data_IF_962203260911
#
_entry.id   IF_962203260911
#
_cell.length_a   1.000
_cell.length_b   1.000
_cell.length_c   1.000
_cell.angle_alpha   90.00
_cell.angle_beta   90.00
_cell.angle_gamma   90.00
#
_symmetry.space_group_name_H-M   'P 1'
#
loop_
_entity.id
_entity.type
_entity.pdbx_description
1 polymer ?
#
# COMPACT_ATOMS: atom_id res chain seq x y z
N UNK A 1 8.15 61.49 20.52
CA UNK A 1 7.92 60.12 20.78
C UNK A 1 7.70 60.42 22.64
N UNK A 2 8.73 61.25 23.15
CA UNK A 2 8.36 61.24 24.83
C UNK A 2 7.36 61.79 25.47
N UNK A 3 6.19 62.48 24.57
CA UNK A 3 4.86 62.87 24.70
C UNK A 3 3.88 61.23 24.83
N UNK A 4 3.90 60.67 24.30
CA UNK A 4 3.32 59.30 24.01
C UNK A 4 3.94 57.98 24.90
N UNK A 5 5.02 58.13 25.49
CA UNK A 5 6.02 57.36 26.32
C UNK A 5 5.47 58.41 27.71
N UNK A 6 5.57 59.33 28.37
CA UNK A 6 4.37 60.20 29.30
C UNK A 6 3.12 59.35 29.44
N UNK A 7 2.33 59.45 28.39
CA UNK A 7 0.51 59.07 28.78
C UNK A 7 0.61 57.56 29.17
N UNK A 8 1.17 56.87 28.48
CA UNK A 8 1.91 55.14 28.66
C UNK A 8 2.33 55.36 29.96
N UNK A 9 3.09 56.19 30.90
CA UNK A 9 3.32 56.17 32.62
C UNK A 9 1.98 56.40 33.59
N UNK A 10 1.02 56.99 33.22
CA UNK A 10 -0.56 56.71 33.24
C UNK A 10 -1.04 55.41 33.51
N UNK A 11 -0.82 54.47 32.79
CA UNK A 11 -1.71 53.07 32.40
C UNK A 11 -0.63 52.24 33.51
N UNK A 12 0.28 52.58 34.25
CA UNK A 12 1.12 51.75 35.33
C UNK A 12 -0.17 51.75 36.42
N UNK A 13 -0.53 50.32 36.01
CA UNK A 13 -1.76 49.83 37.54
C UNK A 13 -0.85 48.90 38.39
N UNK A 14 0.16 48.76 38.13
CA UNK A 14 0.93 48.34 39.69
C UNK A 14 1.17 49.35 40.27
N UNK A 15 1.26 49.03 41.87
CA UNK A 15 1.68 50.13 42.72
C UNK A 15 2.98 49.48 43.30
N UNK A 16 4.10 50.37 43.34
CA UNK A 16 5.12 49.92 43.89
C UNK A 16 5.65 49.70 44.78
N UNK A 17 5.56 48.72 45.45
CA UNK A 17 6.18 47.92 46.85
C UNK A 17 7.49 48.38 47.07
N UNK A 18 7.71 49.38 48.55
CA UNK A 18 9.23 49.57 48.70
C UNK A 18 9.85 48.27 49.01
N UNK A 19 11.38 48.62 48.72
CA UNK A 19 12.04 47.02 49.17
C UNK A 19 12.21 46.68 50.65
N UNK A 20 11.90 47.62 51.55
CA UNK A 20 11.94 47.69 52.73
C UNK A 20 10.91 46.09 53.37
N UNK A 21 9.54 46.05 52.61
CA UNK A 21 8.90 44.90 53.11
C UNK A 21 9.11 43.44 52.42
N UNK A 22 10.29 42.97 51.46
CA UNK A 22 11.38 41.64 52.04
C UNK A 22 12.14 41.30 52.34
N UNK A 23 11.54 40.40 53.22
CA UNK A 23 12.12 39.60 53.71
C UNK A 23 13.19 38.50 52.86
N UNK A 24 14.22 38.37 52.81
CA UNK A 24 14.85 37.45 52.08
C UNK A 24 15.54 36.04 52.86
N UNK A 25 14.68 34.77 52.57
CA UNK A 25 15.34 33.94 53.23
C UNK A 25 15.99 32.73 52.86
N UNK A 26 16.71 31.85 53.27
CA UNK A 26 17.48 30.70 52.39
C UNK A 26 16.16 29.75 51.86
N UNK A 27 15.23 29.27 52.34
CA UNK A 27 14.22 28.43 51.75
C UNK A 27 13.17 29.10 51.11
N UNK A 28 13.03 30.84 50.72
CA UNK A 28 12.40 30.73 49.57
C UNK A 28 13.67 31.26 48.29
N UNK A 29 15.34 31.45 48.98
CA UNK A 29 16.08 31.45 47.95
C UNK A 29 16.36 29.59 47.35
N UNK A 30 16.25 28.90 48.03
CA UNK A 30 16.20 27.44 46.98
C UNK A 30 15.21 26.81 46.46
N UNK A 31 13.88 27.48 46.82
CA UNK A 31 12.26 27.46 46.17
C UNK A 31 12.61 27.88 44.82
N UNK A 32 12.71 29.25 44.95
CA UNK A 32 13.20 30.05 43.77
C UNK A 32 14.09 29.78 42.50
N UNK A 33 15.24 28.82 43.33
CA UNK A 33 16.11 28.10 42.32
C UNK A 33 15.30 26.60 41.44
N UNK A 34 15.15 26.22 42.44
CA UNK A 34 14.04 24.65 41.80
C UNK A 34 13.24 25.32 41.19
N UNK A 35 12.16 26.10 41.01
CA UNK A 35 10.98 27.01 40.21
C UNK A 35 11.69 27.28 38.96
N UNK A 36 12.63 28.01 39.18
CA UNK A 36 13.21 28.48 38.15
C UNK A 36 13.68 27.11 36.81
N UNK A 37 14.50 26.36 37.70
CA UNK A 37 14.89 24.71 36.82
C UNK A 37 13.80 24.26 36.34
N UNK A 38 12.92 24.22 36.93
CA UNK A 38 11.30 23.69 36.67
C UNK A 38 11.07 24.31 35.32
N UNK A 39 10.69 26.01 35.99
CA UNK A 39 10.26 26.74 34.51
C UNK A 39 10.70 26.26 33.41
N UNK A 40 12.23 26.56 33.14
CA UNK A 40 13.04 26.34 31.99
C UNK A 40 12.77 24.88 31.26
N UNK A 41 12.79 23.91 32.59
CA UNK A 41 12.51 22.48 31.71
C UNK A 41 11.24 21.96 30.84
N UNK A 42 10.08 23.03 31.28
CA UNK A 42 8.52 23.39 31.14
C UNK A 42 8.46 23.89 29.50
N UNK A 43 9.53 25.10 29.74
CA UNK A 43 9.94 26.29 28.94
C UNK A 43 9.92 25.48 27.59
N UNK A 44 11.24 24.68 27.85
CA UNK A 44 12.16 24.11 26.84
C UNK A 44 11.05 23.06 25.94
N UNK A 45 10.28 22.03 26.66
CA UNK A 45 9.28 21.20 26.83
C UNK A 45 8.41 21.85 25.61
N UNK A 46 7.59 22.86 26.12
CA UNK A 46 6.73 23.50 25.26
C UNK A 46 7.04 24.22 24.18
N UNK A 47 8.38 24.74 23.95
CA UNK A 47 9.23 24.99 22.44
C UNK A 47 9.29 24.10 21.63
N UNK A 48 10.01 22.39 22.08
CA UNK A 48 9.79 21.46 21.53
C UNK A 48 8.53 20.86 20.84
N UNK A 49 7.42 20.88 21.84
CA UNK A 49 6.37 20.51 21.01
C UNK A 49 5.58 21.85 19.88
N UNK A 50 5.94 22.84 19.37
CA UNK A 50 6.09 23.69 18.80
C UNK A 50 6.59 23.58 17.85
N UNK A 51 7.59 23.12 17.82
CA UNK A 51 8.55 22.76 16.65
C UNK A 51 8.07 21.36 15.82
N UNK A 52 7.32 20.69 17.11
CA UNK A 52 6.86 19.28 16.56
C UNK A 52 5.67 19.23 15.33
N UNK A 53 5.30 19.12 14.27
CA UNK A 53 4.38 18.52 13.85
C UNK A 53 3.43 17.65 13.97
N UNK A 54 2.31 17.96 14.45
CA UNK A 54 1.27 16.96 14.84
C UNK A 54 0.51 16.16 13.64
N UNK A 55 0.31 14.74 13.50
CA UNK A 55 -0.44 14.05 12.04
C UNK A 55 -2.35 14.04 12.90
N UNK A 56 -3.18 14.70 12.30
CA UNK A 56 -4.53 14.44 12.38
C UNK A 56 -5.04 13.34 11.57
N UNK A 57 -5.75 12.40 11.74
CA UNK A 57 -6.33 11.70 11.22
C UNK A 57 -8.13 11.51 11.17
N UNK A 58 -8.04 11.63 10.37
CA UNK A 58 -9.65 11.93 9.99
C UNK A 58 -10.03 11.06 9.27
N UNK A 59 -11.37 9.84 9.43
CA UNK A 59 -12.34 9.24 8.24
C UNK A 59 -13.33 9.91 7.86
N UNK A 60 -13.39 9.53 6.64
CA UNK A 60 -14.39 10.12 5.46
C UNK A 60 -15.04 9.01 5.07
N UNK A 61 -16.08 9.51 4.50
CA UNK A 61 -16.78 8.61 3.77
C UNK A 61 -16.29 8.78 2.18
N UNK A 62 -15.95 7.79 1.89
CA UNK A 62 -15.37 7.68 -0.02
C UNK A 62 -16.70 8.45 -0.91
N UNK A 63 -16.52 9.30 -1.48
CA UNK A 63 -17.62 9.84 -2.45
C UNK A 63 -16.77 9.67 -3.72
N UNK A 64 -15.33 9.34 -3.79
CA UNK A 64 -15.14 9.21 -5.16
C UNK A 64 -15.59 8.00 -6.45
N UNK A 65 -16.01 8.64 -7.60
CA UNK A 65 -16.53 7.95 -8.71
C UNK A 65 -15.80 7.41 -10.07
N UNK A 66 -15.43 6.49 -10.38
CA UNK A 66 -14.71 5.86 -11.64
C UNK A 66 -13.06 6.51 -11.35
N UNK A 67 -12.73 6.01 -10.57
CA UNK A 67 -11.33 6.29 -10.36
C UNK A 67 -10.82 4.73 -10.47
N UNK A 68 -9.93 4.38 -11.16
CA UNK A 68 -8.63 3.75 -11.82
C UNK A 68 -7.89 3.37 -10.59
N UNK A 69 -7.57 1.91 -10.22
CA UNK A 69 -6.48 1.49 -9.16
C UNK A 69 -5.62 0.69 -9.86
N UNK A 70 -4.46 0.99 -10.09
CA UNK A 70 -3.07 0.36 -10.20
C UNK A 70 -2.73 -0.57 -9.47
N UNK A 71 -2.94 -2.02 -9.82
CA UNK A 71 -2.72 -3.11 -8.61
C UNK A 71 -1.25 -3.32 -9.62
N UNK A 72 -0.27 -3.06 -8.66
CA UNK A 72 1.50 -3.88 -9.20
C UNK A 72 1.13 -5.13 -8.31
N UNK A 73 1.73 -6.04 -9.57
CA UNK A 73 2.27 -7.74 -8.68
C UNK A 73 3.49 -8.12 -9.24
N UNK A 74 4.11 -8.68 -8.22
CA UNK A 74 5.27 -9.42 -8.90
C UNK A 74 5.38 -10.99 -8.00
N UNK A 75 4.54 -11.98 -8.67
CA UNK A 75 4.40 -13.11 -7.62
C UNK A 75 5.36 -14.37 -8.19
N UNK A 76 5.72 -15.48 -7.62
CA UNK A 76 6.52 -16.23 -8.34
C UNK A 76 5.79 -17.56 -7.75
N UNK A 77 6.27 -18.39 -9.02
CA UNK A 77 5.72 -20.16 -8.94
C UNK A 77 6.17 -21.05 -8.97
N UNK A 78 6.89 -21.47 -7.64
CA UNK A 78 8.23 -22.16 -7.81
C UNK A 78 8.18 -23.38 -8.75
N UNK A 79 7.03 -24.15 -9.63
CA UNK A 79 6.90 -25.44 -9.81
C UNK A 79 5.72 -25.56 -10.98
N UNK A 80 5.47 -23.99 -11.57
CA UNK A 80 4.60 -23.50 -12.31
C UNK A 80 5.05 -23.45 -13.73
N UNK A 81 5.25 -23.87 -14.87
CA UNK A 81 5.82 -23.30 -16.27
C UNK A 81 5.16 -21.61 -16.92
N UNK A 82 5.79 -21.17 -16.97
CA UNK A 82 5.29 -19.90 -17.43
C UNK A 82 4.50 -19.98 -18.94
N UNK A 83 4.44 -21.32 -19.48
CA UNK A 83 3.47 -21.34 -20.90
C UNK A 83 2.59 -21.67 -20.13
N UNK A 84 1.59 -22.27 -19.09
CA UNK A 84 1.32 -23.03 -18.88
C UNK A 84 0.32 -21.83 -18.31
N UNK A 85 0.59 -20.56 -17.36
CA UNK A 85 0.11 -19.76 -16.45
C UNK A 85 -0.95 -18.46 -17.21
N UNK A 86 -1.50 -18.09 -16.83
CA UNK A 86 -2.25 -17.27 -17.17
C UNK A 86 -2.80 -16.40 -16.45
N UNK A 87 -2.75 -15.11 -16.38
CA UNK A 87 -3.29 -14.10 -15.97
C UNK A 87 -4.69 -13.36 -15.95
N UNK A 88 -5.94 -13.66 -15.19
CA UNK A 88 -7.09 -13.03 -15.43
C UNK A 88 -7.53 -12.25 -14.99
N UNK A 89 -8.49 -11.54 -15.00
CA UNK A 89 -9.42 -10.62 -14.10
C UNK A 89 -10.27 -10.60 -14.44
N UNK A 90 -11.24 -10.52 -12.96
CA UNK A 90 -13.14 -10.08 -13.85
C UNK A 90 -13.56 -9.30 -12.41
N UNK A 91 -14.22 -8.08 -12.63
CA UNK A 91 -14.47 -7.46 -12.17
C UNK A 91 -16.35 -7.67 -11.93
N UNK A 92 -16.83 -7.10 -10.68
CA UNK A 92 -18.19 -7.44 -10.54
C UNK A 92 -19.55 -7.41 -11.71
N UNK A 93 -18.80 -6.33 -12.68
CA UNK A 93 -19.46 -6.21 -14.31
C UNK A 93 -19.19 -6.84 -15.30
N UNK A 94 -18.64 -7.96 -15.22
CA UNK A 94 -18.49 -9.09 -16.21
C UNK A 94 -17.28 -8.59 -16.99
N UNK A 95 -16.51 -7.18 -17.01
CA UNK A 95 -15.46 -7.06 -18.12
C UNK A 95 -14.24 -7.60 -17.90
N UNK A 96 -14.09 -8.38 -19.25
CA UNK A 96 -12.35 -9.15 -18.63
C UNK A 96 -11.53 -8.01 -19.78
N UNK A 97 -10.46 -7.66 -19.05
CA UNK A 97 -9.62 -6.93 -19.65
C UNK A 97 -9.12 -7.97 -20.83
N UNK A 98 -8.71 -8.21 -21.67
CA UNK A 98 -8.20 -9.04 -22.58
C UNK A 98 -6.90 -8.32 -23.20
N UNK A 99 -6.33 -7.24 -22.74
CA UNK A 99 -5.60 -6.53 -23.26
C UNK A 99 -4.46 -6.68 -22.33
N UNK A 100 -4.02 -7.26 -21.19
CA UNK A 100 -3.52 -7.44 -19.78
C UNK A 100 -1.73 -7.59 -20.59
N UNK A 101 -1.82 -8.03 -21.91
CA UNK A 101 -0.42 -8.57 -22.52
C UNK A 101 0.71 -7.20 -22.39
N UNK A 102 0.33 -5.94 -22.44
CA UNK A 102 1.87 -5.53 -22.68
C UNK A 102 3.14 -4.65 -21.17
N UNK A 103 1.67 -5.23 -20.18
CA UNK A 103 2.49 -4.67 -18.82
C UNK A 103 2.56 -5.78 -17.98
N UNK A 104 2.29 -7.07 -18.06
CA UNK A 104 2.74 -7.75 -18.02
C UNK A 104 4.02 -8.66 -18.85
N UNK A 105 5.04 -9.23 -17.57
CA UNK A 105 6.63 -9.53 -17.89
C UNK A 105 6.33 -11.49 -17.20
N UNK A 106 6.56 -12.24 -17.92
CA UNK A 106 6.42 -13.71 -17.35
C UNK A 106 8.42 -14.07 -17.77
N UNK A 107 9.03 -14.36 -15.93
CA UNK A 107 9.82 -14.48 -16.52
C UNK A 107 10.53 -15.74 -16.22
N UNK A 108 10.95 -16.96 -16.72
CA UNK A 108 11.30 -18.80 -16.52
C UNK A 108 12.14 -18.59 -15.68
N UNK A 109 12.00 -19.28 -14.27
CA UNK A 109 12.77 -19.68 -13.30
C UNK A 109 13.02 -21.53 -13.50
N UNK A 110 14.64 -21.52 -13.26
CA UNK A 110 14.90 -22.36 -13.03
C UNK A 110 14.28 -23.24 -11.19
N UNK A 111 14.81 -24.40 -11.56
CA UNK A 111 14.22 -24.89 -10.29
C UNK A 111 14.92 -24.70 -8.99
N UNK A 112 16.29 -23.70 -8.50
CA UNK A 112 16.45 -23.02 -7.81
C UNK A 112 15.97 -21.45 -7.39
N UNK A 113 14.99 -21.06 -8.64
CA UNK A 113 14.84 -19.67 -7.94
C UNK A 113 15.42 -18.64 -9.02
N UNK A 114 16.59 -18.87 -9.95
CA UNK A 114 17.04 -18.00 -10.75
C UNK A 114 16.46 -18.04 -12.24
N UNK A 115 16.72 -16.70 -12.64
CA UNK A 115 15.86 -16.46 -13.71
C UNK A 115 17.08 -16.79 -14.95
N UNK A 116 16.28 -18.29 -15.79
CA UNK A 116 16.93 -18.78 -17.19
C UNK A 116 16.11 -17.36 -18.33
N UNK A 117 17.40 -16.89 -18.74
CA UNK A 117 17.44 -15.52 -19.81
C UNK A 117 15.72 -15.52 -20.61
N UNK A 118 15.50 -14.09 -20.49
CA UNK A 118 14.24 -13.94 -20.75
C UNK A 118 14.74 -13.23 -22.10
N UNK A 119 14.32 -14.46 -22.85
CA UNK A 119 14.67 -14.19 -24.53
C UNK A 119 13.01 -13.53 -24.58
N UNK A 120 13.22 -12.20 -25.21
CA UNK A 120 12.39 -11.42 -26.05
C UNK A 120 11.58 -12.49 -26.98
N UNK A 121 10.46 -13.16 -27.17
CA UNK A 121 10.06 -13.85 -28.03
C UNK A 121 9.65 -12.92 -28.97
N UNK A 122 10.83 -12.68 -29.65
CA UNK A 122 10.56 -11.79 -31.00
C UNK A 122 9.65 -13.20 -31.67
N UNK A 123 8.32 -12.69 -31.87
CA UNK A 123 7.62 -13.61 -32.70
C UNK A 123 8.39 -13.96 -34.02
N UNK A 124 8.67 -15.69 -34.30
CA UNK A 124 9.57 -15.71 -35.26
C UNK A 124 10.23 -17.11 -35.19
N UNK A 125 9.17 -18.07 -35.47
CA UNK A 125 9.56 -19.55 -35.73
C UNK A 125 10.58 -19.43 -36.82
N UNK A 126 10.90 -20.43 -36.91
CA UNK A 126 11.97 -20.93 -37.72
C UNK A 126 11.00 -20.60 -39.34
N UNK A 127 12.25 -20.42 -40.20
CA UNK A 127 12.00 -20.17 -41.53
C UNK A 127 10.88 -21.37 -42.29
N UNK A 128 9.92 -20.85 -42.74
CA UNK A 128 8.63 -21.20 -43.26
C UNK A 128 8.69 -22.29 -44.29
N UNK A 129 9.01 -23.05 -44.81
CA UNK A 129 9.61 -24.08 -46.11
C UNK A 129 8.10 -24.18 -47.00
N UNK A 130 7.08 -24.93 -46.13
CA UNK A 130 5.64 -25.28 -46.75
C UNK A 130 4.21 -25.67 -46.30
N UNK A 131 3.83 -24.22 -45.29
CA UNK A 131 2.19 -24.74 -44.46
C UNK A 131 1.47 -24.36 -45.37
N UNK A 132 0.13 -25.06 -45.01
CA UNK A 132 -1.35 -25.10 -45.42
C UNK A 132 -1.58 -23.38 -45.02
N UNK A 133 -2.10 -22.65 -46.21
CA UNK A 133 -3.01 -21.60 -45.73
C UNK A 133 -4.23 -21.97 -45.62
N UNK A 134 -5.00 -20.83 -44.86
CA UNK A 134 -6.42 -21.10 -44.34
C UNK A 134 -7.40 -21.17 -45.45
N UNK A 135 -7.08 -21.01 -47.07
CA UNK A 135 -7.72 -20.98 -48.01
C UNK A 135 -7.63 -22.12 -48.86
N UNK A 136 -6.65 -22.72 -48.89
CA UNK A 136 -6.31 -23.96 -49.55
C UNK A 136 -5.12 -23.48 -50.50
N UNK A 137 -4.40 -23.51 -50.25
CA UNK A 137 -3.02 -23.46 -51.05
C UNK A 137 -1.51 -22.90 -50.39
N UNK A 138 -0.77 -23.24 -51.86
CA UNK A 138 1.08 -23.18 -50.98
C UNK A 138 0.95 -21.26 -51.43
N UNK A 139 2.23 -20.87 -50.11
CA UNK A 139 2.03 -19.50 -50.73
C UNK A 139 3.08 -19.11 -51.55
N UNK A 140 2.26 -18.26 -52.31
CA UNK A 140 2.86 -17.77 -53.37
C UNK A 140 3.71 -16.55 -52.95
N UNK A 141 4.64 -16.39 -54.08
CA UNK A 141 5.93 -15.35 -53.96
C UNK A 141 5.39 -13.70 -53.51
N UNK A 142 5.19 -13.51 -52.52
CA UNK A 142 4.45 -11.96 -52.05
C UNK A 142 3.46 -12.46 -51.30
N UNK A 143 2.55 -13.48 -51.07
CA UNK A 143 1.76 -13.83 -50.16
C UNK A 143 2.35 -14.02 -48.26
N UNK A 144 1.65 -13.33 -47.51
CA UNK A 144 1.86 -13.82 -46.13
C UNK A 144 1.00 -14.71 -45.80
N UNK A 145 1.65 -15.60 -44.52
CA UNK A 145 1.43 -16.33 -44.14
C UNK A 145 0.16 -15.88 -43.16
N UNK A 146 -0.84 -16.94 -43.62
CA UNK A 146 -2.30 -16.60 -43.00
C UNK A 146 -2.88 -18.66 -42.33
N UNK A 147 -2.50 -18.78 -41.24
CA UNK A 147 -2.82 -19.76 -40.60
C UNK A 147 -4.61 -19.83 -40.33
N UNK A 148 -5.13 -21.28 -39.77
CA UNK A 148 -6.55 -21.51 -39.50
C UNK A 148 -6.29 -21.23 -37.58
N UNK A 149 -7.21 -20.43 -37.66
CA UNK A 149 -7.92 -20.58 -36.02
C UNK A 149 -9.08 -22.01 -35.82
N UNK A 150 -8.49 -22.89 -36.62
CA UNK A 150 -9.56 -24.29 -36.53
C UNK A 150 -10.92 -23.96 -36.02
N UNK A 151 -11.60 -22.84 -36.61
CA UNK A 151 -13.05 -22.64 -36.18
C UNK A 151 -13.30 -21.11 -35.18
N UNK A 152 -12.45 -21.20 -34.83
CA UNK A 152 -12.23 -20.18 -33.09
C UNK A 152 -11.85 -18.40 -34.21
N UNK A 153 -12.45 -18.44 -35.28
CA UNK A 153 -11.92 -16.55 -35.83
C UNK A 153 -13.31 -16.50 -35.49
N UNK A 154 -13.30 -14.88 -35.40
CA UNK A 154 -13.99 -14.13 -34.85
C UNK A 154 -14.59 -13.37 -36.40
N UNK A 155 -13.71 -13.20 -37.22
CA UNK A 155 -14.34 -12.35 -38.43
C UNK A 155 -13.29 -13.60 -39.36
N UNK A 156 -13.89 -13.36 -40.59
CA UNK A 156 -13.30 -14.69 -42.04
C UNK A 156 -11.42 -14.01 -42.12
N UNK A 157 -11.21 -12.69 -41.70
CA UNK A 157 -10.27 -11.99 -42.46
C UNK A 157 -9.34 -12.26 -41.32
N UNK A 158 -9.80 -13.19 -39.61
CA UNK A 158 -8.42 -13.54 -38.66
C UNK A 158 -7.64 -14.39 -39.29
N UNK A 159 -6.42 -14.53 -39.18
CA UNK A 159 -5.74 -15.04 -39.33
C UNK A 159 -4.80 -15.77 -37.87
N UNK A 160 -4.72 -17.08 -37.62
CA UNK A 160 -3.43 -17.64 -36.34
C UNK A 160 -1.98 -18.28 -37.03
N UNK A 161 -1.33 -17.18 -36.87
CA UNK A 161 0.01 -18.04 -37.55
C UNK A 161 0.41 -18.41 -36.32
N UNK A 162 0.60 -18.44 -34.86
CA UNK A 162 0.93 -19.03 -33.34
C UNK A 162 0.41 -19.80 -32.83
N UNK A 163 0.88 -20.86 -31.83
CA UNK A 163 0.13 -21.66 -31.55
C UNK A 163 -0.23 -21.11 -30.16
N UNK A 164 0.33 -19.75 -29.97
CA UNK A 164 -0.52 -19.01 -28.73
C UNK A 164 -2.01 -17.72 -29.81
N UNK A 165 -1.57 -17.82 -30.44
CA UNK A 165 -3.07 -16.72 -31.40
C UNK A 165 -4.44 -18.35 -31.00
N UNK A 166 -3.40 -19.52 -32.00
CA UNK A 166 -5.29 -20.43 -31.91
C UNK A 166 -5.23 -20.39 -30.31
N UNK A 167 -4.65 -20.26 -29.45
CA UNK A 167 -5.05 -20.95 -27.88
C UNK A 167 -5.74 -19.53 -27.16
N UNK A 168 -5.43 -17.98 -27.66
CA UNK A 168 -5.89 -16.86 -27.55
C UNK A 168 -7.67 -16.86 -27.94
N UNK A 169 -7.42 -17.71 -29.84
CA UNK A 169 -8.98 -17.74 -30.34
C UNK A 169 -9.79 -18.60 -29.05
N UNK A 170 -9.05 -19.59 -29.28
CA UNK A 170 -9.81 -20.91 -28.61
C UNK A 170 -10.77 -19.90 -27.47
N UNK A 171 -9.77 -19.61 -26.04
CA UNK A 171 -10.03 -18.53 -25.46
C UNK A 171 -11.03 -17.96 -24.96
N UNK A 172 -11.11 -16.99 -26.25
CA UNK A 172 -12.12 -16.34 -26.50
C UNK A 172 -14.11 -16.69 -26.67
N UNK A 173 -13.79 -18.30 -27.57
CA UNK A 173 -15.10 -18.90 -27.62
C UNK A 173 -14.89 -19.75 -26.61
N UNK A 174 -14.18 -19.71 -25.16
CA UNK A 174 -14.28 -20.46 -23.99
C UNK A 174 -13.79 -22.57 -24.75
N UNK A 175 -13.29 -22.51 -25.44
CA UNK A 175 -12.81 -23.94 -25.68
C UNK A 175 -11.56 -24.00 -25.51
N UNK A 176 -11.78 -25.36 -24.87
CA UNK A 176 -10.17 -26.14 -24.73
C UNK A 176 -9.27 -26.68 -25.36
N UNK A 177 -8.30 -26.66 -25.27
CA UNK A 177 -7.23 -27.03 -26.60
C UNK A 177 -6.90 -28.82 -25.96
N UNK A 178 -7.96 -29.47 -26.29
CA UNK A 178 -7.80 -30.96 -26.28
C UNK A 178 -6.88 -32.01 -26.52
N UNK A 179 -6.16 -31.78 -27.72
CA UNK A 179 -5.52 -32.60 -29.04
C UNK A 179 -4.36 -31.06 -29.83
N UNK A 180 -2.97 -30.33 -28.89
CA UNK A 180 -2.54 -29.30 -29.78
C UNK A 180 -1.81 -30.37 -30.55
N UNK A 181 -1.36 -31.71 -31.05
CA UNK A 181 -0.85 -32.32 -31.88
C UNK A 181 -1.53 -32.22 -32.94
N UNK A 182 -3.03 -32.11 -33.00
CA UNK A 182 -3.88 -31.81 -34.35
C UNK A 182 -3.31 -30.33 -35.16
N UNK A 183 -3.11 -29.40 -34.46
CA UNK A 183 -2.66 -28.03 -34.32
C UNK A 183 -1.43 -28.03 -35.23
N UNK A 184 -1.09 -27.40 -36.32
CA UNK A 184 -0.12 -27.27 -37.40
C UNK A 184 1.19 -26.26 -36.75
N UNK A 185 0.35 -25.13 -36.16
CA UNK A 185 0.82 -24.25 -35.60
C UNK A 185 1.59 -24.85 -34.27
N UNK A 186 1.43 -25.30 -33.49
CA UNK A 186 1.13 -26.03 -31.98
C UNK A 186 3.01 -27.02 -31.93
N UNK A 187 2.42 -27.81 -33.55
CA UNK A 187 3.03 -28.92 -33.77
C UNK A 187 4.55 -28.15 -34.10
N UNK A 188 4.33 -27.57 -34.98
CA UNK A 188 5.91 -26.55 -36.21
C UNK A 188 6.52 -26.25 -34.66
N UNK A 189 5.67 -25.38 -33.59
CA UNK A 189 6.11 -24.79 -32.37
C UNK A 189 6.80 -25.51 -31.50
N UNK A 190 6.66 -27.13 -31.39
CA UNK A 190 7.20 -27.89 -30.54
C UNK A 190 5.77 -27.84 -29.19
N UNK A 191 4.82 -27.34 -29.23
CA UNK A 191 4.61 -26.51 -27.82
C UNK A 191 4.45 -27.58 -26.80
N UNK A 192 3.84 -29.04 -26.60
CA UNK A 192 4.28 -30.11 -26.05
C UNK A 192 5.26 -30.53 -25.74
N UNK A 193 6.58 -30.30 -26.11
CA UNK A 193 7.92 -31.10 -25.84
C UNK A 193 8.52 -29.71 -25.54
N UNK A 194 7.90 -28.46 -25.34
CA UNK A 194 8.34 -26.91 -24.34
C UNK A 194 7.53 -27.21 -23.01
N UNK A 195 6.54 -27.91 -22.78
CA UNK A 195 5.94 -27.84 -21.76
C UNK A 195 6.05 -28.92 -20.90
N UNK A 196 6.76 -30.15 -21.92
CA UNK A 196 7.89 -31.07 -20.99
C UNK A 196 8.44 -30.79 -20.68
N UNK A 197 9.48 -30.15 -21.61
CA UNK A 197 10.96 -29.82 -21.11
C UNK A 197 11.47 -28.59 -19.86
N UNK A 198 10.41 -27.86 -19.68
CA UNK A 198 10.06 -27.28 -18.41
C UNK A 198 8.97 -27.74 -17.17
N UNK A 199 9.05 -29.07 -17.16
CA UNK A 199 8.60 -29.72 -16.24
C UNK A 199 9.68 -29.56 -15.15
N UNK A 200 9.34 -29.08 -13.74
CA UNK A 200 10.15 -28.75 -13.01
C UNK A 200 10.67 -26.82 -12.70
N UNK A 201 10.51 -25.97 -13.81
CA UNK A 201 10.77 -24.93 -13.69
C UNK A 201 9.78 -24.37 -13.35
N UNK A 202 9.70 -22.92 -12.34
CA UNK A 202 9.17 -21.81 -11.93
C UNK A 202 8.93 -21.24 -12.40
N UNK A 203 7.97 -19.87 -12.50
CA UNK A 203 7.58 -18.99 -13.70
C UNK A 203 7.51 -17.35 -12.24
N UNK A 204 7.99 -16.34 -12.51
CA UNK A 204 7.94 -15.26 -11.80
C UNK A 204 7.08 -14.17 -12.85
N UNK A 205 5.87 -13.68 -12.16
CA UNK A 205 5.19 -13.11 -13.01
C UNK A 205 4.90 -11.84 -12.55
N UNK A 206 5.70 -10.56 -13.29
CA UNK A 206 5.76 -9.44 -12.73
C UNK A 206 4.89 -8.18 -13.91
N UNK A 207 4.00 -7.30 -13.19
CA UNK A 207 3.83 -6.24 -14.45
C UNK A 207 2.52 -5.27 -12.73
N UNK A 208 1.92 -4.55 -13.64
CA UNK A 208 0.54 -3.93 -13.06
C UNK A 208 -0.60 -4.00 -13.76
N UNK A 209 -1.44 -3.91 -13.21
CA UNK A 209 -3.18 -3.58 -13.75
C UNK A 209 -3.70 -2.17 -13.82
N UNK A 210 -4.16 -1.81 -14.17
CA UNK A 210 -5.10 -0.44 -14.30
C UNK A 210 -6.22 -1.06 -14.09
N UNK A 211 -6.87 -1.30 -12.74
CA UNK A 211 -8.65 -1.96 -12.79
C UNK A 211 -9.52 -0.70 -12.48
N UNK A 212 -10.88 -0.46 -12.32
CA UNK A 212 -11.97 0.31 -11.83
C UNK A 212 -12.23 -0.03 -10.54
N UNK A 213 -12.25 0.87 -9.64
CA UNK A 213 -12.19 1.12 -8.69
C UNK A 213 -13.64 0.51 -7.94
N UNK A 214 -13.71 -0.50 -7.96
CA UNK A 214 -15.42 -2.24 -7.74
C UNK A 214 -14.52 -3.75 -7.31
N UNK A 215 -15.22 -3.84 -6.46
CA UNK A 215 -15.19 -4.98 -6.03
C UNK A 215 -14.71 -6.17 -7.17
N UNK A 216 -13.76 -7.01 -6.97
CA UNK A 216 -13.34 -7.56 -8.84
C UNK A 216 -12.20 -8.74 -7.98
N UNK A 217 -12.28 -9.89 -8.96
CA UNK A 217 -11.09 -10.39 -8.67
C UNK A 217 -9.56 -10.33 -10.24
N UNK A 218 -7.97 -11.05 -9.44
CA UNK A 218 -7.37 -11.45 -10.16
C UNK A 218 -6.89 -12.77 -9.83
N UNK A 219 -6.69 -13.11 -10.91
CA UNK A 219 -6.31 -14.93 -10.66
C UNK A 219 -5.18 -15.46 -12.06
N UNK A 220 -4.01 -15.94 -10.95
CA UNK A 220 -3.32 -16.70 -11.56
C UNK A 220 -3.68 -18.54 -11.53
N UNK A 221 -4.15 -18.87 -12.97
CA UNK A 221 -4.65 -20.25 -13.35
C UNK A 221 -3.84 -20.78 -14.43
N UNK A 222 -3.45 -22.10 -14.34
CA UNK A 222 -3.79 -22.56 -15.69
C UNK A 222 -4.87 -22.41 -16.55
N UNK A 223 -4.70 -21.88 -17.97
CA UNK A 223 -5.75 -21.22 -18.51
C UNK A 223 -6.67 -22.62 -18.67
N UNK A 224 -7.93 -21.97 -19.42
CA UNK A 224 -9.34 -23.04 -19.38
C UNK A 224 -8.70 -24.22 -20.57
N UNK A 225 -8.32 -24.19 -21.38
CA UNK A 225 -7.50 -25.41 -22.22
C UNK A 225 -6.54 -26.59 -21.35
N UNK A 226 -6.29 -26.09 -20.17
CA UNK A 226 -5.53 -27.28 -20.14
C UNK A 226 -6.17 -28.18 -18.69
N UNK A 227 -7.35 -27.76 -18.48
CA UNK A 227 -8.34 -28.73 -17.18
C UNK A 227 -8.58 -29.90 -18.13
N UNK A 228 -9.10 -30.33 -19.50
CA UNK A 228 -9.47 -31.20 -19.98
C UNK A 228 -8.11 -32.11 -20.62
N UNK A 229 -7.20 -31.91 -20.39
CA UNK A 229 -6.06 -33.05 -20.90
C UNK A 229 -5.34 -33.71 -19.87
N UNK A 230 -5.00 -34.72 -20.34
CA UNK A 230 -4.59 -35.42 -19.32
C UNK A 230 -3.14 -35.26 -18.20
N UNK A 231 -2.90 -33.83 -18.30
CA UNK A 231 -1.90 -33.23 -17.83
C UNK A 231 -1.77 -33.24 -16.03
N UNK A 232 -1.05 -34.15 -15.80
CA UNK A 232 -0.89 -33.89 -14.40
C UNK A 232 0.06 -32.67 -13.96
N UNK A 233 -1.00 -31.69 -13.91
CA UNK A 233 -0.41 -30.09 -12.63
C UNK A 233 -0.27 -30.36 -11.52
N UNK A 234 0.96 -30.10 -10.94
CA UNK A 234 1.45 -30.27 -9.53
C UNK A 234 0.35 -29.82 -8.98
N UNK A 235 -0.09 -30.15 -7.70
CA UNK A 235 -1.06 -29.92 -6.80
C UNK A 235 -1.24 -28.33 -6.35
N UNK A 236 -1.70 -27.59 -7.45
CA UNK A 236 -2.15 -26.42 -7.07
C UNK A 236 -3.72 -26.45 -6.19
N UNK A 237 -3.61 -26.28 -5.33
CA UNK A 237 -4.64 -26.35 -4.29
C UNK A 237 -5.13 -24.68 -4.52
N UNK A 238 -6.28 -24.62 -4.56
CA UNK A 238 -7.10 -23.41 -4.55
C UNK A 238 -6.57 -22.28 -3.48
N UNK A 239 -5.78 -21.31 -3.76
CA UNK A 239 -5.43 -20.39 -2.83
C UNK A 239 -5.90 -19.25 -2.90
N UNK A 240 -7.27 -18.45 -2.01
CA UNK A 240 -7.96 -17.68 -1.95
C UNK A 240 -7.36 -16.37 -1.11
N UNK A 241 -7.20 -15.27 -1.54
CA UNK A 241 -6.53 -14.01 -0.84
C UNK A 241 -7.61 -12.49 -1.13
N UNK A 242 -8.58 -12.65 -0.20
CA UNK A 242 -9.19 -11.36 0.23
C UNK A 242 -8.71 -9.95 0.59
N UNK A 243 -8.69 -9.12 -0.30
CA UNK A 243 -7.86 -7.70 0.13
C UNK A 243 -8.86 -6.88 0.51
N UNK A 244 -8.88 -5.93 2.08
CA UNK A 244 -10.15 -5.18 1.50
C UNK A 244 -8.86 -3.40 1.55
N UNK A 245 -9.23 -3.10 0.54
CA UNK A 245 -8.48 -1.98 0.23
C UNK A 245 -9.35 -0.69 0.76
N UNK A 246 -8.43 0.37 1.30
CA UNK A 246 -8.79 1.54 2.07
C UNK A 246 -8.16 2.87 1.46
N UNK A 247 -8.66 3.42 0.63
CA UNK A 247 -7.86 4.61 -0.11
C UNK A 247 -7.57 5.68 1.31
N UNK A 248 -6.54 6.31 1.00
CA UNK A 248 -5.49 7.36 2.23
C UNK A 248 -5.11 8.37 1.14
N UNK A 249 -5.32 9.47 2.40
CA UNK A 249 -4.59 10.39 1.73
C UNK A 249 -3.62 11.24 2.75
N UNK A 250 -2.53 11.84 1.94
CA UNK A 250 -1.54 12.38 2.92
C UNK A 250 -1.17 13.73 2.66
N UNK A 251 -1.45 14.45 3.43
CA UNK A 251 -1.71 15.93 3.11
C UNK A 251 -0.38 16.45 4.32
N UNK A 252 0.58 17.65 3.41
CA UNK A 252 1.95 17.39 4.20
C UNK A 252 1.25 19.02 4.76
N UNK A 253 2.13 19.70 5.48
CA UNK A 253 2.27 20.92 5.77
C UNK A 253 2.21 22.08 4.72
N UNK A 254 2.62 21.59 3.45
CA UNK A 254 2.60 22.59 2.50
C UNK A 254 1.65 22.68 1.83
N UNK A 255 0.69 21.64 2.07
CA UNK A 255 -1.00 21.45 1.22
C UNK A 255 -0.44 20.45 0.04
N UNK A 256 0.63 19.44 0.26
CA UNK A 256 0.68 18.91 -1.11
C UNK A 256 -0.10 17.25 -0.66
N UNK A 257 -1.10 17.03 -1.50
CA UNK A 257 -1.83 15.86 -1.33
C UNK A 257 -1.11 14.65 -2.13
N UNK A 258 -0.82 13.00 -1.28
CA UNK A 258 -0.44 12.20 -1.98
C UNK A 258 -1.82 11.21 -1.63
N UNK A 259 -2.26 10.95 -2.92
CA UNK A 259 -3.09 9.46 -2.82
C UNK A 259 -2.44 8.32 -2.97
N UNK A 260 -2.60 7.86 -2.08
CA UNK A 260 -2.15 6.35 -1.59
C UNK A 260 -3.04 5.22 -1.14
N UNK A 261 -3.22 3.94 -0.85
CA UNK A 261 -4.18 2.93 -0.44
C UNK A 261 -3.35 2.01 0.26
N UNK A 262 -4.32 1.58 1.60
CA UNK A 262 -3.48 1.04 2.16
C UNK A 262 -4.75 -0.15 2.14
N UNK A 263 -4.04 -2.17 2.49
CA UNK A 263 -4.97 -2.38 2.90
C UNK A 263 -4.59 -3.58 3.40
N UNK A 264 -5.57 -4.55 4.07
CA UNK A 264 -5.24 -5.84 4.66
C UNK A 264 -5.98 -7.10 4.16
N UNK A 265 -5.63 -8.03 4.64
CA UNK A 265 -5.03 -9.29 3.77
C UNK A 265 -5.90 -10.56 4.69
N UNK A 266 -6.71 -11.19 4.20
CA UNK A 266 -7.46 -12.29 4.55
C UNK A 266 -6.74 -13.29 3.84
N UNK A 267 -6.61 -14.81 4.42
CA UNK A 267 -6.18 -15.86 3.33
C UNK A 267 -7.19 -17.23 4.17
N UNK A 268 -7.66 -17.70 2.89
CA UNK A 268 -8.54 -18.61 2.65
C UNK A 268 -8.01 -19.96 1.92
N UNK A 269 -7.83 -21.58 2.26
CA UNK A 269 -7.06 -22.40 1.62
C UNK A 269 -8.41 -23.18 1.34
N UNK A 270 -8.84 -23.78 0.11
CA UNK A 270 -9.84 -24.77 -0.35
C UNK A 270 -9.12 -25.54 -0.49
N UNK A 271 -9.28 -27.26 0.19
CA UNK A 271 -7.94 -28.54 0.06
C UNK A 271 -8.93 -29.19 -0.95
N UNK A 272 -8.39 -29.46 -2.43
CA UNK A 272 -8.57 -30.25 -3.33
C UNK A 272 -9.67 -31.37 -2.89
N UNK A 273 -9.59 -31.65 -2.07
CA UNK A 273 -11.20 -33.01 -1.83
C UNK A 273 -12.41 -32.38 -1.18
N UNK A 274 -12.71 -31.49 -1.60
CA UNK A 274 -13.98 -31.41 -1.39
C UNK A 274 -14.41 -31.08 -2.70
N UNK A 275 -15.75 -31.75 -3.00
CA UNK A 275 -16.90 -31.71 -4.26
C UNK A 275 -17.96 -30.52 -4.32
N UNK A 276 -17.81 -29.83 -5.21
CA UNK A 276 -16.92 -30.12 -6.52
C UNK A 276 -15.61 -29.47 -6.64
N UNK A 277 -14.73 -30.20 -7.34
CA UNK A 277 -13.34 -29.90 -7.23
C UNK A 277 -13.36 -28.22 -7.92
N UNK A 278 -12.46 -27.24 -6.77
CA UNK A 278 -12.43 -25.40 -7.06
C UNK A 278 -11.23 -25.62 -7.88
N UNK A 279 -11.17 -24.73 -9.02
CA UNK A 279 -10.43 -24.79 -10.21
C UNK A 279 -8.68 -24.37 -9.67
N UNK A 280 -7.91 -25.02 -9.76
CA UNK A 280 -6.39 -24.91 -9.33
C UNK A 280 -6.67 -23.54 -9.48
N UNK A 281 -5.58 -22.69 -8.76
CA UNK A 281 -4.90 -21.57 -8.97
C UNK A 281 -5.15 -20.61 -7.94
N UNK A 282 -4.18 -19.28 -8.11
CA UNK A 282 -4.29 -18.32 -6.98
C UNK A 282 -4.83 -17.54 -7.18
N UNK A 283 -5.94 -17.18 -6.29
CA UNK A 283 -6.85 -16.01 -6.79
C UNK A 283 -7.08 -14.43 -5.47
N UNK A 284 -6.90 -13.54 -6.04
CA UNK A 284 -6.83 -12.53 -5.26
C UNK A 284 -7.65 -11.12 -5.24
N UNK A 285 -8.82 -11.70 -4.34
CA UNK A 285 -10.00 -10.75 -4.59
C UNK A 285 -9.72 -9.24 -3.75
N UNK A 286 -10.12 -8.68 -4.25
CA UNK A 286 -10.47 -7.29 -3.71
C UNK A 286 -11.42 -6.58 -3.65
N UNK A 287 -11.50 -5.78 -2.29
CA UNK A 287 -13.31 -4.65 -2.16
C UNK A 287 -12.68 -3.44 -1.67
N UNK A 288 -13.15 -2.79 -1.95
CA UNK A 288 -13.38 -1.52 -1.41
C UNK A 288 -13.83 -1.02 -0.25
N UNK A 289 -13.25 -0.25 0.56
CA UNK A 289 -14.31 -0.08 1.64
C UNK A 289 -14.56 1.02 1.58
N UNK A 290 -15.85 1.23 2.23
CA UNK A 290 -16.67 2.64 1.91
C UNK A 290 -16.23 3.92 2.79
N UNK A 291 -15.03 3.60 2.92
CA UNK A 291 -14.36 4.75 3.76
C UNK A 291 -12.56 5.39 3.21
N UNK A 292 -12.56 6.53 3.65
CA UNK A 292 -11.06 6.72 3.19
C UNK A 292 -10.73 7.59 4.41
N UNK A 293 -9.08 7.42 4.57
CA UNK A 293 -8.54 8.06 5.96
C UNK A 293 -7.48 9.10 5.02
N UNK A 294 -7.66 9.94 5.97
CA UNK A 294 -6.89 11.36 5.65
C UNK A 294 -5.88 11.62 6.85
N UNK A 295 -4.75 11.59 6.55
CA UNK A 295 -3.81 12.07 7.53
C UNK A 295 -3.41 13.97 6.75
N UNK A 296 -3.55 14.76 7.44
CA UNK A 296 -3.25 16.09 8.07
C UNK A 296 -1.86 16.76 8.65
N UNK A 297 -0.76 16.94 8.48
CA UNK A 297 -0.43 17.70 9.35
C UNK A 297 -0.23 18.93 9.49
N UNK A 298 -0.58 19.36 10.67
CA UNK A 298 -1.07 20.49 11.40
C UNK A 298 0.03 21.10 12.00
N UNK A 299 0.39 22.28 11.98
CA UNK A 299 1.14 22.87 13.24
C UNK A 299 0.33 23.76 14.30
N UNK A 300 1.28 23.84 15.36
CA UNK A 300 -0.06 24.03 16.36
C UNK A 300 0.06 25.79 16.11
N UNK A 301 -1.08 26.63 16.27
CA UNK A 301 -0.81 27.88 16.20
C UNK A 301 -0.14 28.34 17.10
N UNK A 302 0.32 29.64 16.91
CA UNK A 302 1.69 30.78 17.93
C UNK A 302 0.58 31.27 18.83
N UNK A 303 -1.02 31.44 18.88
CA UNK A 303 -1.76 31.39 20.36
C UNK A 303 -1.79 30.63 21.07
N UNK A 304 -2.11 29.80 20.92
CA UNK A 304 -1.54 28.02 21.95
C UNK A 304 -0.21 28.25 22.74
N UNK A 305 0.48 28.84 21.91
CA UNK A 305 1.97 28.14 22.42
C UNK A 305 1.48 29.76 23.38
N UNK A 306 1.76 30.43 22.95
CA UNK A 306 1.64 32.08 23.88
C UNK A 306 1.11 31.10 24.67
N UNK A 307 -0.21 31.22 24.75
CA UNK A 307 -0.72 30.59 26.07
C UNK A 307 -0.63 29.38 27.02
N UNK A 308 0.05 29.02 26.48
CA UNK A 308 0.58 27.64 27.33
C UNK A 308 1.88 28.23 28.24
N UNK A 309 2.88 29.50 27.28
CA UNK A 309 3.95 29.64 28.07
C UNK A 309 3.49 31.00 29.32
N UNK A 310 2.64 31.66 29.32
CA UNK A 310 1.76 32.44 30.13
C UNK A 310 1.36 31.44 31.55
N UNK A 311 0.42 30.17 31.13
CA UNK A 311 0.03 29.52 31.89
C UNK A 311 1.32 28.67 32.52
N UNK A 312 2.90 28.48 32.11
CA UNK A 312 3.66 27.89 32.96
C UNK A 312 4.31 28.94 33.90
N UNK A 313 4.68 30.62 33.21
CA UNK A 313 5.07 31.56 34.19
C UNK A 313 4.00 31.52 35.44
N UNK A 314 2.96 31.80 35.65
CA UNK A 314 1.96 32.15 36.30
C UNK A 314 1.57 30.44 37.41
N UNK A 315 1.39 29.56 36.63
CA UNK A 315 1.73 28.37 37.68
C UNK A 315 2.52 28.10 38.44
N UNK A 316 3.97 28.09 38.00
CA UNK A 316 4.80 28.05 38.65
C UNK A 316 5.24 29.19 39.91
N UNK A 317 4.97 30.48 39.83
CA UNK A 317 5.19 31.48 40.79
C UNK A 317 3.91 31.10 41.77
N UNK A 318 2.49 30.76 41.34
CA UNK A 318 1.27 30.99 42.21
C UNK A 318 2.02 29.54 43.31
N UNK A 319 2.20 28.42 42.49
CA UNK A 319 2.64 27.20 43.47
C UNK A 319 3.82 27.22 44.42
N UNK A 320 4.35 28.03 43.64
CA UNK A 320 6.23 28.13 44.56
C UNK A 320 5.87 29.23 45.27
N UNK A 321 5.17 30.54 45.55
CA UNK A 321 4.65 31.18 46.52
C UNK A 321 3.62 30.13 47.40
N UNK A 322 2.92 29.33 47.48
CA UNK A 322 2.23 28.64 48.45
C UNK A 322 3.01 27.58 49.02
N UNK A 323 4.28 26.74 48.33
CA UNK A 323 5.34 25.95 49.07
C UNK A 323 5.83 27.01 49.76
N UNK A 324 6.62 28.34 49.60
CA UNK A 324 7.41 29.13 50.57
C UNK A 324 6.63 29.43 51.81
N UNK A 325 5.30 29.88 51.31
CA UNK A 325 4.43 29.87 52.58
C UNK A 325 3.88 28.75 53.76
N UNK A 326 4.25 27.98 52.87
CA UNK A 326 3.92 26.60 53.86
C UNK A 326 5.51 26.05 54.53
N UNK A 327 6.63 26.47 54.08
CA UNK A 327 7.98 26.17 54.64
C UNK A 327 8.38 27.11 55.69
N UNK A 328 7.85 28.32 55.62
CA UNK A 328 8.22 29.35 56.46
C UNK A 328 6.97 29.39 57.29
N UNK A 329 5.98 29.12 57.10
CA UNK A 329 5.04 28.97 58.55
C UNK A 329 5.44 27.38 59.22
N UNK A 330 5.98 26.89 58.45
CA UNK A 330 6.35 25.48 59.06
C UNK A 330 7.66 25.75 59.98
N UNK A 331 8.78 26.02 59.82
CA UNK A 331 10.10 26.71 60.36
C UNK A 331 9.32 27.43 61.25
N UNK A 332 8.60 28.53 61.41
CA UNK A 332 8.59 28.75 62.43
C UNK A 332 7.55 28.26 63.68
N UNK A 333 6.47 27.45 63.48
CA UNK A 333 6.35 26.42 64.06
C UNK A 333 6.66 25.62 64.77
N UNK A 334 7.69 24.95 64.40
CA UNK A 334 9.39 24.23 64.31
C UNK A 334 9.95 24.92 65.88
N UNK A 335 10.19 26.16 64.81
CA UNK A 335 11.28 26.71 65.97
C UNK A 335 10.66 27.06 67.62
N UNK A 336 9.43 27.63 67.41
CA UNK A 336 8.29 27.85 68.38
C UNK A 336 8.35 26.69 69.62
N UNK A 337 8.00 25.43 68.52
CA UNK A 337 7.71 24.15 69.69
C UNK A 337 9.34 23.54 70.55
N UNK A 338 10.05 24.22 69.44
CA UNK A 338 11.74 23.66 70.37
C UNK A 338 12.27 24.77 70.78
N UNK A 339 11.75 25.89 70.65
CA UNK A 339 11.69 27.12 72.29
C UNK A 339 10.80 26.66 73.29
N UNK A 340 9.80 26.10 73.43
CA UNK A 340 8.63 25.66 73.68
C UNK A 340 9.31 24.19 75.21
N UNK A 341 10.36 23.63 74.97
CA UNK A 341 10.98 22.09 75.03
C UNK A 341 10.32 20.88 75.14
N UNK A 342 9.30 20.91 73.99
CA UNK A 342 8.03 19.49 73.67
C UNK A 342 8.86 18.70 72.78
N UNK A 343 10.36 18.84 72.49
CA UNK A 343 10.77 17.92 72.18
C UNK A 343 12.11 17.52 72.53
N UNK A 344 11.80 16.68 73.60
CA UNK A 344 12.81 15.99 74.38
C UNK A 344 12.39 14.07 74.10
#
# INVERSE_FOLDING_TARGET
MEGFLQKLKGLDAYPKVNEDFYKRTLSGGVVTVVASVVMLLLFVSETRSYFYSATETKLVVDTSRGERLRVNFDVTFPSVPCTLLSVDTMDISGEQHHDIRHDIEKRRLDAHGNVIEARKEGIGGAKIESPLQKHGGRLSKGEEYCGTCYGAEESDEQCCNSCEEVREAYKKKGWALTNPDLIDQCTREDFVERVKTQQGEGCNVHGFLDVSKVAGNLHFAPGKGFYESNINVPELSALEHGFNVVPTIYTDLRGRKIHSNQFSVTEHFRDGNIRPKPQPGVFFFYDFSPIKVIFTEENSSLLHYLTNLCAIVGGVFTVSGIIDSFIYHGQKALKKKMELGKYR
#
